data_IF_086427149820
#
_entry.id   IF_086427149820
#
_cell.length_a   1.000
_cell.length_b   1.000
_cell.length_c   1.000
_cell.angle_alpha   90.00
_cell.angle_beta   90.00
_cell.angle_gamma   90.00
#
_symmetry.space_group_name_H-M   'P 1'
#
loop_
_entity.id
_entity.type
_entity.pdbx_description
1 polymer ?
#
# COMPACT_ATOMS: atom_id res chain seq x y z
N UNK A 1 -12.01 5.80 0.07
CA UNK A 1 -11.37 5.09 -1.49
C UNK A 1 -10.60 5.80 -1.70
N UNK A 2 -9.06 4.95 -1.41
CA UNK A 2 -7.81 5.51 -1.53
C UNK A 2 -7.59 5.39 -3.33
N UNK A 3 -7.31 6.10 -3.91
CA UNK A 3 -7.13 6.44 -5.31
C UNK A 3 -5.27 6.17 -5.36
N UNK A 4 -5.10 5.82 -6.69
CA UNK A 4 -3.96 5.77 -7.03
C UNK A 4 -3.07 4.71 -6.42
N UNK A 5 -2.66 3.56 -7.65
CA UNK A 5 -1.68 2.29 -7.88
C UNK A 5 -0.90 3.36 -8.76
N UNK A 6 -0.02 3.90 -8.05
CA UNK A 6 1.86 4.07 -8.77
C UNK A 6 2.14 3.16 -9.51
N UNK A 7 2.82 2.76 -10.96
CA UNK A 7 3.44 2.06 -11.81
C UNK A 7 4.37 3.00 -12.37
N UNK A 8 5.71 2.01 -12.14
CA UNK A 8 7.42 2.08 -12.91
C UNK A 8 7.98 3.47 -13.05
N UNK A 9 9.30 3.28 -12.25
CA UNK A 9 10.11 4.73 -12.46
C UNK A 9 11.04 4.73 -13.47
N UNK A 10 11.39 5.68 -13.91
CA UNK A 10 12.79 6.14 -13.79
C UNK A 10 13.67 6.96 -12.93
N UNK A 11 14.87 6.65 -11.98
CA UNK A 11 15.72 7.35 -10.92
C UNK A 11 16.30 8.46 -11.82
N UNK A 12 16.02 9.86 -12.50
CA UNK A 12 16.67 11.01 -12.49
C UNK A 12 16.64 12.37 -11.24
N UNK A 13 18.05 12.11 -10.70
CA UNK A 13 17.63 12.79 -9.55
C UNK A 13 17.42 14.54 -9.84
N UNK A 14 16.89 15.26 -9.53
CA UNK A 14 16.53 17.06 -9.51
C UNK A 14 15.34 17.88 -11.11
N UNK A 15 14.20 17.59 -10.75
CA UNK A 15 13.67 18.43 -11.31
C UNK A 15 11.96 17.89 -10.11
N UNK A 16 11.06 19.08 -10.26
CA UNK A 16 9.79 18.96 -9.61
C UNK A 16 9.18 17.93 -10.52
N UNK A 17 9.71 16.75 -10.80
CA UNK A 17 9.03 16.15 -11.83
C UNK A 17 7.45 15.26 -11.55
N UNK A 18 6.47 15.84 -12.19
CA UNK A 18 5.09 15.02 -11.50
C UNK A 18 5.35 14.02 -12.27
N UNK A 19 4.36 12.53 -12.08
CA UNK A 19 4.44 11.19 -11.85
C UNK A 19 2.81 11.24 -12.80
N UNK A 20 3.16 10.70 -14.08
CA UNK A 20 2.02 10.44 -14.82
C UNK A 20 1.31 8.91 -14.16
N UNK A 21 0.15 9.06 -13.57
CA UNK A 21 -0.53 7.38 -12.85
C UNK A 21 -1.61 7.70 -14.54
N UNK A 22 -1.92 6.19 -14.42
CA UNK A 22 -3.29 5.91 -15.70
C UNK A 22 -3.79 5.06 -14.08
N UNK A 23 -4.92 5.63 -14.82
CA UNK A 23 -6.12 4.43 -14.40
C UNK A 23 -6.98 3.41 -14.71
N UNK A 24 -8.05 2.65 -13.97
CA UNK A 24 -8.25 1.73 -14.51
C UNK A 24 -8.74 1.73 -15.98
N UNK A 25 -9.09 2.97 -16.06
CA UNK A 25 -10.21 3.72 -17.63
C UNK A 25 -9.11 4.48 -18.58
N UNK A 26 -7.50 3.96 -18.28
CA UNK A 26 -6.76 4.69 -19.14
C UNK A 26 -6.41 6.13 -19.06
N UNK A 27 -7.24 6.63 -17.99
CA UNK A 27 -7.17 7.70 -18.32
C UNK A 27 -5.69 8.25 -17.43
N UNK A 28 -4.68 9.37 -17.79
CA UNK A 28 -3.49 9.74 -17.54
C UNK A 28 -4.41 10.61 -16.35
N UNK A 29 -3.26 10.56 -15.04
CA UNK A 29 -3.37 12.04 -14.00
C UNK A 29 -2.24 12.12 -13.90
N UNK A 30 -2.09 13.86 -13.47
CA UNK A 30 -0.66 14.41 -13.07
C UNK A 30 -0.85 13.96 -11.47
N UNK A 31 0.28 13.30 -10.98
CA UNK A 31 0.25 13.69 -9.41
C UNK A 31 1.68 14.12 -9.17
N UNK A 32 1.09 14.83 -8.01
CA UNK A 32 2.92 15.28 -7.29
C UNK A 32 3.10 14.12 -6.66
N UNK A 33 4.78 13.89 -6.15
CA UNK A 33 5.18 13.40 -5.37
C UNK A 33 4.97 13.12 -3.78
N UNK A 34 4.37 14.22 -3.60
CA UNK A 34 3.66 14.51 -2.34
C UNK A 34 2.41 13.59 -1.82
N UNK A 35 1.80 13.75 -2.73
CA UNK A 35 0.07 12.82 -3.29
C UNK A 35 0.56 11.25 -3.03
N UNK A 36 1.31 10.96 -3.12
CA UNK A 36 1.69 9.60 -3.68
C UNK A 36 2.16 9.05 -1.72
N UNK A 37 0.79 8.27 -1.64
CA UNK A 37 0.82 8.15 0.10
C UNK A 37 1.60 6.24 0.16
N UNK A 38 1.54 5.67 -1.30
CA UNK A 38 2.01 4.16 -0.99
C UNK A 38 2.13 4.37 -2.41
N UNK A 39 3.37 3.21 -2.67
CA UNK A 39 3.85 2.53 -4.07
C UNK A 39 3.77 0.58 -4.08
N UNK A 40 3.15 0.57 -4.82
CA UNK A 40 3.41 -1.04 -4.80
C UNK A 40 4.34 -1.51 -5.25
N UNK A 41 5.50 -2.67 -4.49
CA UNK A 41 6.53 -3.03 -5.09
C UNK A 41 6.68 -3.58 -6.31
N UNK A 42 7.11 -3.71 -7.52
CA UNK A 42 7.32 -4.67 -8.16
C UNK A 42 6.65 -4.59 -9.72
N UNK A 43 6.87 -2.93 -9.68
CA UNK A 43 6.82 -2.86 -11.37
C UNK A 43 6.02 -3.14 -12.41
N UNK A 44 5.71 -2.27 -13.61
CA UNK A 44 5.45 -3.20 -14.66
C UNK A 44 3.56 -3.78 -14.58
N UNK A 45 3.14 -2.67 -13.82
CA UNK A 45 1.44 -2.58 -13.60
C UNK A 45 0.98 -2.08 -15.19
N UNK A 46 -0.10 -2.56 -15.66
CA UNK A 46 -0.86 -2.19 -16.75
C UNK A 46 -1.98 -1.84 -15.98
N UNK A 47 -2.95 -0.77 -16.61
CA UNK A 47 -4.39 -0.35 -16.25
C UNK A 47 -5.56 -1.55 -16.19
N UNK A 48 -4.71 -2.45 -17.52
CA UNK A 48 -5.60 -3.99 -17.59
C UNK A 48 -5.15 -4.57 -16.39
N UNK A 49 -4.11 -4.68 -15.55
CA UNK A 49 -4.02 -5.45 -14.14
C UNK A 49 -4.40 -5.07 -13.17
N UNK A 50 -5.30 -3.51 -13.39
CA UNK A 50 -5.70 -3.01 -12.00
C UNK A 50 -7.29 -3.95 -11.53
N UNK A 51 -7.53 -3.86 -12.15
CA UNK A 51 -8.94 -5.20 -11.75
C UNK A 51 -8.48 -6.44 -11.34
N UNK A 52 -7.76 -7.38 -12.00
CA UNK A 52 -7.57 -8.92 -11.72
C UNK A 52 -6.21 -8.71 -10.27
N UNK A 53 -5.51 -7.69 -10.05
CA UNK A 53 -4.77 -7.33 -8.98
C UNK A 53 -5.58 -6.98 -7.52
N UNK A 54 -7.00 -6.16 -8.15
CA UNK A 54 -7.87 -5.65 -7.09
C UNK A 54 -8.66 -7.11 -6.51
N UNK A 55 -8.55 -8.39 -7.54
CA UNK A 55 -9.75 -9.06 -7.19
C UNK A 55 -8.54 -10.14 -6.18
N UNK A 56 -7.32 -9.73 -5.89
CA UNK A 56 -6.48 -11.00 -5.69
C UNK A 56 -6.33 -9.73 -3.77
N UNK A 57 -6.61 -8.47 -4.13
CA UNK A 57 -6.08 -8.44 -2.22
C UNK A 57 -7.79 -8.12 -1.76
N UNK A 58 -8.90 -7.92 -2.48
CA UNK A 58 -10.17 -7.72 -1.77
C UNK A 58 -10.89 -9.12 -0.59
N UNK A 59 -10.30 -10.10 -0.91
CA UNK A 59 -10.18 -11.20 0.18
C UNK A 59 -9.09 -10.81 1.32
N UNK A 60 -8.22 -11.06 1.29
CA UNK A 60 -7.66 -10.04 2.19
C UNK A 60 -7.24 -8.75 3.27
N UNK A 61 -8.83 -7.80 3.10
CA UNK A 61 -9.15 -6.77 3.89
C UNK A 61 -10.03 -7.74 4.40
N UNK A 62 -9.84 -7.64 5.81
CA UNK A 62 -10.60 -8.48 6.92
C UNK A 62 -9.87 -7.30 8.50
N UNK A 63 -10.54 -6.65 8.68
CA UNK A 63 -10.45 -5.91 9.48
C UNK A 63 -10.30 -5.99 10.93
N UNK A 64 -10.44 -7.67 11.22
CA UNK A 64 -10.53 -8.64 12.40
C UNK A 64 -9.12 -9.19 12.28
N UNK A 65 -8.08 -9.12 11.38
CA UNK A 65 -6.88 -9.55 11.15
C UNK A 65 -6.04 -8.61 12.17
N UNK A 66 -6.36 -7.18 12.00
CA UNK A 66 -5.69 -6.28 12.55
C UNK A 66 -5.51 -6.41 14.24
N UNK A 67 -7.28 -6.89 14.63
CA UNK A 67 -7.16 -6.82 15.91
C UNK A 67 -6.06 -7.57 16.62
N UNK A 68 -5.08 -8.71 16.00
CA UNK A 68 -4.95 -9.47 16.30
C UNK A 68 -3.72 -9.41 16.06
N UNK A 69 -3.31 -8.68 14.93
CA UNK A 69 -1.57 -8.47 14.71
C UNK A 69 -1.36 -7.64 15.62
N UNK A 70 -2.18 -6.68 16.11
CA UNK A 70 -1.81 -5.64 16.85
C UNK A 70 -1.61 -6.19 18.54
N UNK A 71 -2.23 -7.36 18.92
CA UNK A 71 -1.82 -7.60 20.50
C UNK A 71 -0.56 -8.34 20.14
N UNK A 72 0.14 -8.86 19.19
CA UNK A 72 1.14 -9.04 18.98
C UNK A 72 2.56 -7.83 19.28
N UNK A 73 2.24 -7.26 18.26
CA UNK A 73 3.26 -6.05 18.25
C UNK A 73 3.25 -5.17 19.41
N UNK A 74 2.17 -4.47 20.19
CA UNK A 74 1.68 -4.13 21.08
C UNK A 74 2.39 -4.31 22.27
N UNK A 75 2.73 -5.82 22.37
CA UNK A 75 3.73 -6.73 23.64
C UNK A 75 4.90 -6.21 23.47
N UNK A 76 5.55 -6.00 22.16
CA UNK A 76 6.92 -5.94 21.84
C UNK A 76 7.02 -4.25 22.12
N UNK A 77 6.06 -3.75 21.71
CA UNK A 77 6.23 -2.05 21.73
C UNK A 77 6.87 -1.62 20.52
N UNK A 78 7.21 -2.24 19.42
CA UNK A 78 7.53 -2.08 18.58
C UNK A 78 6.68 -1.37 17.44
N UNK A 79 7.50 -0.47 16.59
CA UNK A 79 6.79 -0.04 15.22
C UNK A 79 6.98 -0.65 14.35
N UNK A 80 6.06 -1.12 13.35
CA UNK A 80 5.98 -1.50 12.31
C UNK A 80 5.33 -1.33 10.88
N UNK A 81 6.66 -1.87 9.92
CA UNK A 81 6.40 -0.95 8.29
C UNK A 81 5.58 -1.99 7.68
N UNK A 82 4.96 -1.77 6.76
CA UNK A 82 3.71 -2.44 6.15
C UNK A 82 4.13 -3.25 5.84
N UNK A 83 5.43 -3.50 4.91
CA UNK A 83 6.16 -5.01 5.18
C UNK A 83 6.34 -6.34 6.00
N UNK A 84 6.44 -5.88 7.07
CA UNK A 84 6.36 -6.02 8.30
C UNK A 84 5.13 -7.12 8.76
N UNK A 85 4.18 -6.18 9.02
CA UNK A 85 2.89 -6.52 9.12
C UNK A 85 2.20 -7.59 8.34
N UNK A 86 2.86 -7.09 6.81
CA UNK A 86 2.10 -7.78 5.43
C UNK A 86 2.86 -9.62 5.93
N UNK A 87 3.84 -9.73 6.43
CA UNK A 87 4.61 -10.55 6.87
C UNK A 87 3.62 -11.50 7.94
N UNK A 88 3.17 -10.74 8.50
CA UNK A 88 2.46 -11.45 10.25
C UNK A 88 0.81 -11.53 10.07
N UNK A 89 0.36 -11.01 8.92
CA UNK A 89 -1.28 -11.06 8.08
C UNK A 89 -0.90 -12.15 7.57
N UNK A 90 0.03 -12.42 6.93
CA UNK A 90 -0.55 -12.93 5.37
C UNK A 90 0.56 -14.59 5.30
N UNK A 91 1.42 -14.15 6.02
CA UNK A 91 2.72 -15.03 6.36
C UNK A 91 3.46 -14.75 4.47
N UNK A 92 2.90 -13.51 3.73
CA UNK A 92 3.80 -13.15 2.57
C UNK A 92 4.26 -11.89 2.44
N UNK A 93 4.85 -10.98 1.50
CA UNK A 93 5.16 -9.80 1.25
C UNK A 93 4.38 -9.67 -0.30
N UNK A 94 4.25 -10.06 -0.59
CA UNK A 94 3.35 -10.23 -2.17
C UNK A 94 3.19 -8.35 -2.13
N UNK A 95 3.02 -8.07 -3.52
CA UNK A 95 2.63 -6.96 -4.24
C UNK A 95 1.10 -6.77 -3.36
N UNK A 96 0.01 -8.17 -3.90
CA UNK A 96 -1.15 -7.94 -3.16
C UNK A 96 -0.74 -7.68 -1.52
N UNK A 97 -0.16 -8.25 -0.59
CA UNK A 97 -0.56 -8.53 0.64
C UNK A 97 0.00 -6.93 1.40
N UNK A 98 1.38 -6.58 1.07
CA UNK A 98 1.70 -5.43 1.32
C UNK A 98 0.64 -4.09 1.11
N UNK A 99 0.18 -3.90 -0.36
CA UNK A 99 -0.91 -3.05 -0.48
C UNK A 99 -2.32 -3.20 0.21
N UNK A 100 -2.76 -5.08 0.53
CA UNK A 100 -4.03 -5.33 1.26
C UNK A 100 -3.82 -5.10 2.58
N UNK A 101 -2.21 -4.87 3.29
CA UNK A 101 -1.60 -4.39 4.67
C UNK A 101 -1.49 -2.79 4.60
N UNK A 102 -1.14 -2.10 3.60
CA UNK A 102 -1.31 -0.91 3.18
C UNK A 102 -3.16 -0.39 3.86
N UNK A 103 -3.91 -0.93 2.66
CA UNK A 103 -5.40 -0.67 2.74
C UNK A 103 -5.96 -0.70 4.53
N UNK A 104 -5.63 -1.90 4.57
CA UNK A 104 -6.69 -1.66 6.41
C UNK A 104 -5.63 -1.14 7.37
N UNK A 105 -4.47 -0.97 6.92
CA UNK A 105 -4.23 0.38 7.96
C UNK A 105 -4.31 1.63 7.67
N UNK A 106 -4.76 2.40 6.25
CA UNK A 106 -5.03 3.46 6.20
C UNK A 106 -6.37 3.54 6.65
N UNK A 107 -7.17 2.13 6.88
CA UNK A 107 -8.78 2.52 7.26
C UNK A 107 -8.39 2.39 9.26
N UNK A 108 -7.51 1.75 9.42
CA UNK A 108 -7.58 2.14 10.66
C UNK A 108 -7.41 3.08 12.03
N UNK A 109 -8.05 2.87 12.87
CA UNK A 109 -8.57 4.37 13.46
C UNK A 109 -8.18 4.22 15.01
N UNK A 110 -7.88 2.66 15.26
CA UNK A 110 -8.06 2.12 16.79
C UNK A 110 -6.18 1.66 17.18
N UNK A 111 -5.94 0.92 16.01
CA UNK A 111 -4.68 0.38 16.63
C UNK A 111 -3.41 0.66 16.10
N UNK A 112 -3.39 1.10 14.99
CA UNK A 112 -1.82 1.49 14.58
C UNK A 112 -1.93 3.31 14.36
N UNK A 113 -0.91 3.57 14.52
CA UNK A 113 -1.07 5.24 14.08
C UNK A 113 0.18 5.67 13.94
N UNK A 114 0.22 5.71 12.20
CA UNK A 114 1.15 6.78 11.52
C UNK A 114 2.09 8.15 12.10
N UNK A 115 3.61 7.10 12.45
CA UNK A 115 4.39 7.81 12.28
C UNK A 115 5.68 7.80 11.48
N UNK A 116 5.17 8.26 10.56
CA UNK A 116 6.20 8.69 9.38
C UNK A 116 5.95 7.46 8.41
N UNK A 117 6.87 6.83 8.04
CA UNK A 117 6.75 5.83 7.54
C UNK A 117 6.43 4.15 7.94
N UNK A 118 6.36 4.75 9.81
CA UNK A 118 5.80 3.36 10.46
C UNK A 118 4.78 3.79 10.93
N UNK A 119 3.95 2.51 12.12
CA UNK A 119 2.90 2.45 12.56
C UNK A 119 3.06 2.00 14.13
#
# INVERSE_FOLDING_TARGET
MPTAIAASGDRSPRREKHFIAIDRNGTAHTVHPRDIEFVVPGGGFTPQKIDPFWQTVTPLLDPSSLEVAWEFVAEEGAAVTVEALADLLFSETSATARYATYCLLSQDKLYFKRKGDQY
#
